data_IF_665604541252
#
_entry.id   IF_665604541252
#
_cell.length_a   1.000
_cell.length_b   1.000
_cell.length_c   1.000
_cell.angle_alpha   90.00
_cell.angle_beta   90.00
_cell.angle_gamma   90.00
#
_symmetry.space_group_name_H-M   'P 1'
#
loop_
_entity.id
_entity.type
_entity.pdbx_description
1 polymer ?
#
# COMPACT_ATOMS: atom_id res chain seq x y z
N UNK A 1 7.91 -24.58 -1.86
CA UNK A 1 7.19 -23.26 -1.66
C UNK A 1 6.11 -22.92 -2.26
N UNK A 2 6.82 -23.18 -3.60
CA UNK A 2 5.43 -22.57 -5.17
C UNK A 2 4.52 -23.36 -5.55
N UNK A 3 4.86 -24.76 -5.11
CA UNK A 3 4.06 -26.10 -5.50
C UNK A 3 2.51 -26.39 -4.31
N UNK A 4 3.17 -25.81 -2.80
CA UNK A 4 2.34 -25.97 -1.68
C UNK A 4 0.98 -24.59 -2.12
N UNK A 5 1.74 -23.03 -2.65
CA UNK A 5 1.02 -22.18 -2.74
C UNK A 5 -0.29 -22.20 -3.70
N UNK A 6 0.95 -22.90 -5.06
CA UNK A 6 -0.35 -23.37 -6.45
C UNK A 6 -1.71 -24.30 -5.40
N UNK A 7 -0.98 -25.35 -4.95
CA UNK A 7 -2.06 -26.16 -4.12
C UNK A 7 -3.47 -25.70 -3.38
N UNK A 8 -2.64 -24.65 -2.63
CA UNK A 8 -3.64 -24.11 -2.10
C UNK A 8 -4.54 -22.84 -3.01
N UNK A 9 -3.97 -22.41 -3.70
CA UNK A 9 -4.92 -21.55 -4.98
C UNK A 9 -5.59 -22.72 -5.49
N UNK A 10 -5.29 -24.00 -5.80
CA UNK A 10 -6.42 -24.90 -6.01
C UNK A 10 -7.51 -25.03 -5.20
N UNK A 11 -7.34 -25.39 -4.41
CA UNK A 11 -8.19 -25.77 -3.53
C UNK A 11 -9.53 -24.99 -3.40
N UNK A 12 -9.04 -23.59 -3.40
CA UNK A 12 -9.90 -22.45 -3.30
C UNK A 12 -10.63 -22.33 -4.43
N UNK A 13 -10.81 -22.38 -5.48
CA UNK A 13 -11.01 -22.27 -6.86
C UNK A 13 -12.57 -22.84 -7.06
N UNK A 14 -13.26 -22.48 -6.85
CA UNK A 14 -14.77 -22.90 -7.33
C UNK A 14 -14.90 -23.50 -8.95
N UNK A 15 -14.40 -23.34 -9.62
CA UNK A 15 -14.35 -24.25 -11.16
C UNK A 15 -13.77 -25.29 -11.27
N UNK A 16 -13.43 -25.95 -9.83
CA UNK A 16 -12.59 -26.78 -9.64
C UNK A 16 -13.64 -28.22 -8.65
N UNK A 17 -13.87 -29.40 -9.18
CA UNK A 17 -15.36 -30.10 -8.49
C UNK A 17 -14.73 -30.41 -7.00
N UNK A 18 -15.41 -31.11 -6.16
CA UNK A 18 -15.13 -31.30 -4.77
C UNK A 18 -14.51 -32.50 -4.86
N UNK A 19 -14.79 -33.39 -5.76
CA UNK A 19 -14.20 -34.80 -5.94
C UNK A 19 -12.53 -34.75 -6.89
N UNK A 20 -12.05 -33.80 -7.35
CA UNK A 20 -10.58 -33.04 -8.00
C UNK A 20 -10.08 -32.50 -6.83
N UNK A 21 -10.91 -31.84 -5.90
CA UNK A 21 -10.11 -31.32 -4.76
C UNK A 21 -9.79 -32.03 -3.61
N UNK A 22 -10.45 -33.23 -3.40
CA UNK A 22 -10.40 -34.19 -2.53
C UNK A 22 -9.19 -35.32 -3.30
N UNK A 23 -9.11 -35.37 -4.55
CA UNK A 23 -7.78 -36.15 -5.04
C UNK A 23 -6.66 -35.34 -4.76
N UNK A 24 -6.72 -34.19 -5.27
CA UNK A 24 -5.85 -33.31 -4.54
C UNK A 24 -5.34 -33.27 -3.42
N UNK A 25 -5.74 -33.34 -2.36
CA UNK A 25 -5.51 -33.38 -1.10
C UNK A 25 -4.72 -34.95 -0.91
N UNK A 26 -5.18 -35.60 -1.44
CA UNK A 26 -4.89 -37.60 -1.12
C UNK A 26 -3.91 -37.45 -1.47
N UNK A 27 -3.37 -37.01 -2.83
CA UNK A 27 -2.14 -36.66 -3.48
C UNK A 27 -0.62 -35.91 -2.72
N UNK A 28 -1.31 -34.81 -1.63
CA UNK A 28 -0.58 -34.23 -1.19
C UNK A 28 -0.56 -34.41 0.43
N UNK A 29 -0.49 -35.86 0.98
CA UNK A 29 -1.34 -36.00 2.35
C UNK A 29 -0.58 -35.12 3.34
N UNK A 30 0.75 -34.63 2.97
CA UNK A 30 2.02 -34.27 4.23
C UNK A 30 1.33 -32.47 4.10
N UNK A 31 0.81 -32.02 3.28
CA UNK A 31 0.42 -31.21 3.13
C UNK A 31 -1.05 -30.23 3.87
N UNK A 32 -1.15 -29.58 4.87
CA UNK A 32 -2.19 -28.96 5.47
C UNK A 32 -1.87 -27.13 5.28
N UNK A 33 -3.13 -26.70 5.41
CA UNK A 33 -3.64 -25.21 5.17
C UNK A 33 -4.16 -25.13 6.64
N UNK A 34 -3.77 -23.81 7.48
CA UNK A 34 -4.68 -23.38 8.47
C UNK A 34 -4.40 -21.99 8.53
N UNK A 35 -6.01 -21.29 8.22
CA UNK A 35 -5.99 -20.23 8.98
C UNK A 35 -6.13 -19.83 9.88
N UNK A 36 -5.20 -19.08 10.31
CA UNK A 36 -5.31 -18.33 12.14
C UNK A 36 -6.23 -17.62 12.20
N UNK A 37 -7.34 -17.38 12.75
CA UNK A 37 -8.12 -16.32 13.23
C UNK A 37 -7.93 -15.19 13.01
N UNK A 38 -6.59 -14.49 13.37
CA UNK A 38 -6.01 -13.41 13.23
C UNK A 38 -6.25 -12.84 11.86
N UNK A 39 -7.28 -11.79 11.47
CA UNK A 39 -7.48 -11.09 10.54
C UNK A 39 -7.15 -9.90 10.23
N UNK A 40 -5.95 -9.51 9.54
CA UNK A 40 -5.43 -8.44 9.29
C UNK A 40 -6.23 -7.13 9.00
N UNK A 41 -7.38 -6.93 8.01
CA UNK A 41 -7.99 -6.42 7.76
C UNK A 41 -8.69 -6.69 6.70
N UNK A 42 -10.05 -6.10 6.10
CA UNK A 42 -10.94 -5.96 5.68
C UNK A 42 -10.98 -4.64 4.95
N UNK A 43 -10.06 -4.72 3.49
CA UNK A 43 -9.80 -3.17 2.60
C UNK A 43 -11.15 -3.54 1.92
N UNK A 44 -11.51 -1.87 1.57
CA UNK A 44 -12.90 -2.28 -0.05
C UNK A 44 -12.34 -3.12 -0.99
N UNK A 45 -11.00 -3.47 -1.05
CA UNK A 45 -10.82 -4.34 -2.28
C UNK A 45 -9.61 -5.21 -2.54
N UNK A 46 -9.45 -5.50 -0.91
CA UNK A 46 -8.56 -6.81 -1.19
C UNK A 46 -8.88 -7.42 0.66
N UNK A 47 -8.96 -8.52 0.68
CA UNK A 47 -9.17 -9.67 2.29
C UNK A 47 -7.80 -9.79 2.52
N UNK A 48 -7.50 -10.10 3.83
CA UNK A 48 -5.80 -10.39 3.94
C UNK A 48 -6.17 -11.60 5.49
N UNK A 49 -4.99 -12.60 5.23
CA UNK A 49 -5.27 -13.13 6.40
C UNK A 49 -4.15 -13.78 6.28
N UNK A 50 -3.09 -14.29 7.32
CA UNK A 50 -2.58 -15.25 7.83
C UNK A 50 -2.62 -16.27 7.14
N UNK A 51 -2.08 -17.16 6.79
CA UNK A 51 -2.10 -18.25 6.06
C UNK A 51 -0.66 -19.28 6.23
N UNK A 52 -1.31 -20.56 7.40
CA UNK A 52 -0.06 -21.33 7.85
C UNK A 52 0.00 -22.64 7.12
N UNK A 53 0.60 -23.16 6.06
CA UNK A 53 1.46 -23.84 5.32
C UNK A 53 2.44 -24.94 6.11
N UNK A 54 1.52 -26.50 7.26
CA UNK A 54 2.40 -27.22 7.30
C UNK A 54 2.26 -28.25 6.58
N UNK A 55 3.37 -28.76 6.66
CA UNK A 55 4.38 -29.94 5.78
C UNK A 55 5.38 -30.78 6.85
N UNK A 56 5.09 -31.89 7.14
CA UNK A 56 5.76 -33.05 7.82
C UNK A 56 5.79 -31.94 9.07
N UNK A 57 7.40 -31.74 9.18
CA UNK A 57 8.21 -31.06 10.72
C UNK A 57 7.94 -29.36 10.20
N UNK A 58 7.65 -28.87 9.43
CA UNK A 58 7.90 -27.86 9.10
C UNK A 58 6.41 -26.83 9.04
N UNK A 59 6.64 -25.77 9.62
CA UNK A 59 5.74 -24.44 9.68
C UNK A 59 5.88 -23.84 8.59
N UNK A 60 5.39 -23.10 8.15
CA UNK A 60 5.75 -21.34 7.06
C UNK A 60 4.03 -20.54 7.25
N UNK A 61 4.09 -19.37 7.62
CA UNK A 61 2.90 -18.62 7.34
C UNK A 61 3.82 -17.55 6.40
N UNK A 62 2.77 -17.67 5.63
CA UNK A 62 2.56 -16.58 4.47
C UNK A 62 1.59 -15.27 4.61
N UNK A 63 1.65 -14.26 4.02
CA UNK A 63 0.51 -13.61 3.97
C UNK A 63 -0.78 -14.04 2.93
N UNK A 64 -1.68 -14.25 2.92
CA UNK A 64 -2.29 -14.29 1.41
C UNK A 64 -3.51 -13.27 1.40
N UNK A 65 -3.34 -12.61 0.27
CA UNK A 65 -4.14 -11.67 0.54
C UNK A 65 -5.44 -12.02 -1.11
N UNK A 66 -6.42 -11.67 -1.00
CA UNK A 66 -7.90 -12.22 -2.16
C UNK A 66 -8.00 -10.53 -2.30
N UNK A 67 -7.61 -10.14 -3.75
CA UNK A 67 -7.65 -8.92 -4.30
C UNK A 67 -9.02 -9.53 -5.00
N UNK A 68 -9.85 -8.10 -5.09
CA UNK A 68 -11.29 -8.47 -5.92
C UNK A 68 -12.16 -8.81 -5.27
N UNK A 69 -12.50 -9.27 -4.06
CA UNK A 69 -13.47 -10.21 -3.33
C UNK A 69 -15.05 -9.22 -3.36
N UNK A 70 -14.83 -7.63 -3.07
CA UNK A 70 -16.20 -6.82 -2.72
C UNK A 70 -16.83 -6.55 -4.63
N UNK A 71 -15.83 -6.27 -5.48
CA UNK A 71 -16.04 -5.99 -6.87
C UNK A 71 -15.09 -7.18 -7.28
N UNK A 72 -16.02 -7.98 -7.92
CA UNK A 72 -15.34 -9.25 -9.27
C UNK A 72 -14.54 -8.51 -10.31
N UNK A 73 -13.61 -8.93 -10.60
CA UNK A 73 -12.74 -8.42 -11.66
C UNK A 73 -13.44 -9.11 -12.90
N UNK A 74 -13.01 -8.64 -13.90
CA UNK A 74 -13.05 -9.34 -15.38
C UNK A 74 -12.03 -10.23 -15.31
N UNK A 75 -11.81 -11.38 -16.37
CA UNK A 75 -10.93 -11.96 -16.61
C UNK A 75 -9.24 -11.14 -16.79
N UNK A 76 -9.38 -10.21 -17.52
CA UNK A 76 -8.33 -9.68 -18.47
C UNK A 76 -7.73 -8.48 -17.49
N UNK A 77 -9.17 -8.06 -16.71
CA UNK A 77 -8.76 -7.16 -15.34
C UNK A 77 -7.87 -7.51 -14.65
N UNK A 78 -8.44 -8.91 -14.41
CA UNK A 78 -7.76 -9.61 -13.43
C UNK A 78 -6.10 -10.32 -13.69
N UNK A 79 -6.38 -10.46 -14.79
CA UNK A 79 -4.55 -11.33 -15.50
C UNK A 79 -3.73 -9.69 -15.48
N UNK A 80 -3.92 -8.77 -15.95
CA UNK A 80 -3.47 -7.81 -16.29
C UNK A 80 -3.09 -7.22 -14.41
N UNK A 81 -4.11 -7.35 -13.78
CA UNK A 81 -3.64 -6.86 -12.23
C UNK A 81 -2.62 -8.47 -12.06
N UNK A 82 -2.63 -9.54 -11.74
CA UNK A 82 -1.93 -10.39 -11.32
C UNK A 82 -0.18 -9.95 -12.07
N UNK A 83 -0.18 -9.78 -13.19
CA UNK A 83 0.68 -9.67 -14.30
C UNK A 83 1.65 -8.32 -13.51
N UNK A 84 1.22 -7.46 -13.02
CA UNK A 84 2.10 -6.37 -12.39
C UNK A 84 2.11 -6.02 -11.09
N UNK A 85 1.89 -6.82 -10.42
CA UNK A 85 2.28 -7.13 -9.00
C UNK A 85 3.51 -7.13 -8.38
N UNK A 86 4.48 -8.32 -9.32
CA UNK A 86 5.88 -8.19 -9.09
C UNK A 86 6.86 -6.91 -9.68
N UNK A 87 6.61 -6.21 -10.96
CA UNK A 87 7.40 -5.80 -11.33
C UNK A 87 6.56 -4.16 -10.81
N UNK A 88 5.55 -4.00 -10.14
CA UNK A 88 5.33 -2.50 -9.35
C UNK A 88 6.39 -2.61 -8.29
N UNK A 89 6.33 -4.06 -7.78
CA UNK A 89 7.15 -4.07 -5.79
C UNK A 89 8.73 -3.85 -6.38
N UNK A 90 8.74 -4.05 -7.46
CA UNK A 90 10.31 -4.10 -7.90
C UNK A 90 11.04 -2.37 -8.08
N UNK A 91 9.83 -2.33 -8.48
CA UNK A 91 9.84 -0.52 -8.81
C UNK A 91 9.96 0.37 -7.66
N UNK A 92 9.19 -0.26 -6.55
CA UNK A 92 8.95 0.29 -5.41
C UNK A 92 10.48 0.09 -4.68
N UNK A 93 10.85 -1.00 -4.82
CA UNK A 93 12.11 -1.12 -3.98
C UNK A 93 13.19 -0.42 -4.54
N UNK A 94 13.61 -0.66 -5.88
CA UNK A 94 14.39 -0.04 -6.69
C UNK A 94 14.36 1.74 -6.15
N UNK A 95 13.40 1.86 -5.60
CA UNK A 95 13.20 3.52 -5.06
C UNK A 95 13.16 3.39 -3.87
N UNK A 96 14.11 2.75 -3.19
CA UNK A 96 14.13 2.63 -1.45
C UNK A 96 12.97 2.01 0.14
N UNK A 97 11.63 1.59 -0.81
CA UNK A 97 10.99 1.45 0.23
C UNK A 97 10.59 -0.08 0.29
N UNK A 98 10.96 -0.85 1.23
CA UNK A 98 11.04 -1.99 1.85
C UNK A 98 9.67 -2.79 1.63
N UNK A 99 9.68 -3.52 0.73
CA UNK A 99 8.33 -4.03 0.73
C UNK A 99 8.39 -5.45 0.73
N UNK A 100 7.39 -6.40 1.01
CA UNK A 100 7.64 -7.68 1.37
C UNK A 100 7.85 -8.52 0.16
N UNK A 101 8.37 -9.82 0.07
CA UNK A 101 8.36 -10.56 -1.13
C UNK A 101 6.95 -10.98 -1.39
N UNK A 102 6.94 -11.31 -2.83
CA UNK A 102 5.84 -12.15 -3.51
C UNK A 102 6.01 -13.53 -3.68
N UNK A 103 5.93 -14.31 -3.40
CA UNK A 103 5.95 -15.89 -3.56
C UNK A 103 5.15 -16.65 -4.74
N UNK A 104 4.04 -16.16 -4.79
CA UNK A 104 3.57 -16.37 -5.78
C UNK A 104 1.91 -15.69 -5.99
N UNK A 105 1.24 -15.90 -7.09
CA UNK A 105 0.06 -14.80 -7.21
C UNK A 105 -0.20 -15.30 -8.62
N UNK A 106 -1.78 -15.44 -8.46
CA UNK A 106 -2.44 -16.91 -9.51
C UNK A 106 -4.00 -15.56 -9.45
N UNK A 107 -4.43 -16.05 -10.70
CA UNK A 107 -6.12 -15.13 -11.18
C UNK A 107 -6.74 -16.48 -10.61
N UNK A 108 -7.68 -16.88 -9.80
CA UNK A 108 -8.62 -17.23 -9.51
C UNK A 108 -10.06 -17.30 -10.11
N UNK A 109 -10.75 -18.44 -10.63
CA UNK A 109 -12.25 -17.89 -11.09
C UNK A 109 -13.10 -17.97 -9.87
N UNK A 110 -14.13 -17.49 -9.40
CA UNK A 110 -15.19 -17.81 -8.88
C UNK A 110 -16.61 -17.26 -9.67
N UNK A 111 -17.73 -17.58 -8.46
CA UNK A 111 -18.61 -17.95 -8.78
C UNK A 111 -19.33 -16.68 -9.75
N UNK A 112 -19.11 -15.26 -9.73
CA UNK A 112 -19.42 -14.01 -10.12
C UNK A 112 -18.19 -13.60 -10.60
N UNK A 113 -16.90 -13.90 -10.75
CA UNK A 113 -15.93 -13.32 -11.99
C UNK A 113 -14.87 -13.73 -11.33
N UNK A 114 -13.36 -12.98 -11.20
CA UNK A 114 -12.54 -13.09 -11.07
C UNK A 114 -11.68 -12.33 -9.90
N UNK A 115 -10.42 -13.08 -8.86
CA UNK A 115 -10.32 -12.56 -7.97
C UNK A 115 -8.47 -13.18 -8.34
N UNK A 116 -7.74 -11.86 -7.27
CA UNK A 116 -6.08 -11.97 -7.47
C UNK A 116 -5.96 -12.69 -6.28
N UNK A 117 -5.45 -13.47 -6.30
CA UNK A 117 -4.53 -14.21 -4.99
C UNK A 117 -3.20 -13.70 -5.13
N UNK A 118 -2.66 -13.39 -3.65
CA UNK A 118 -1.01 -12.89 -3.84
C UNK A 118 -0.80 -13.67 -2.47
N UNK A 119 0.34 -14.12 -2.89
CA UNK A 119 0.97 -15.29 -1.48
C UNK A 119 2.00 -14.59 -1.04
N UNK A 120 2.52 -13.11 0.03
CA UNK A 120 3.58 -12.71 0.59
C UNK A 120 3.94 -13.17 1.74
N UNK A 121 5.18 -12.47 1.78
CA UNK A 121 6.12 -12.71 3.02
C UNK A 121 5.34 -12.08 4.25
N UNK A 122 5.26 -12.64 5.51
CA UNK A 122 4.96 -12.12 6.41
C UNK A 122 6.30 -11.56 6.89
N UNK A 123 5.53 -10.31 7.33
CA UNK A 123 6.64 -9.49 7.84
C UNK A 123 6.01 -9.25 9.48
N UNK A 124 6.82 -9.55 10.94
CA UNK A 124 6.09 -9.58 11.99
C UNK A 124 6.19 -8.13 12.29
N UNK A 125 4.98 -7.31 12.56
CA UNK A 125 5.63 -5.95 12.76
C UNK A 125 4.69 -5.31 13.07
N UNK A 126 4.25 -3.99 13.69
CA UNK A 126 3.46 -3.43 14.32
C UNK A 126 2.89 -2.49 13.05
N UNK A 127 1.29 -2.13 12.81
CA UNK A 127 0.38 -1.36 11.73
C UNK A 127 0.68 0.29 12.35
N UNK A 128 1.13 1.23 11.40
CA UNK A 128 1.80 2.21 12.15
C UNK A 128 0.64 3.01 12.32
N UNK A 129 -0.86 2.95 11.06
CA UNK A 129 -1.81 3.36 11.90
C UNK A 129 -2.34 3.37 13.36
N UNK A 130 -2.10 1.74 13.73
CA UNK A 130 -2.30 1.88 15.07
C UNK A 130 -1.61 2.16 15.77
N UNK A 131 0.04 2.39 15.95
CA UNK A 131 0.87 3.79 16.51
C UNK A 131 0.06 4.77 16.51
N UNK A 132 -0.36 5.39 15.57
CA UNK A 132 -0.26 6.55 15.60
C UNK A 132 -1.90 6.79 16.49
N UNK A 133 -3.20 6.18 16.72
CA UNK A 133 -4.36 5.87 17.71
C UNK A 133 -3.84 5.41 18.96
N UNK A 134 -2.71 5.06 19.29
CA UNK A 134 -2.35 4.16 20.39
C UNK A 134 -2.21 5.22 21.26
N UNK A 135 -2.90 5.49 22.75
CA UNK A 135 -2.20 6.51 23.74
C UNK A 135 -0.68 6.06 24.38
N UNK A 136 -0.62 4.87 24.39
CA UNK A 136 0.72 4.34 24.94
C UNK A 136 1.64 4.41 24.03
N UNK A 137 1.83 5.01 22.49
CA UNK A 137 2.82 4.99 21.84
C UNK A 137 3.71 6.04 22.18
N UNK A 138 4.80 6.21 22.24
CA UNK A 138 5.60 7.60 22.39
C UNK A 138 5.63 8.32 21.53
N UNK A 139 5.90 9.37 21.94
CA UNK A 139 5.88 10.68 20.70
C UNK A 139 6.81 10.49 19.99
N UNK A 140 8.38 10.03 20.06
CA UNK A 140 9.06 9.99 19.78
C UNK A 140 8.65 9.08 18.55
N UNK A 141 8.24 8.06 18.71
CA UNK A 141 8.50 6.76 17.92
C UNK A 141 7.30 7.18 16.82
N UNK A 142 6.30 7.80 16.72
CA UNK A 142 5.27 8.54 15.45
C UNK A 142 6.14 9.16 15.01
N UNK A 143 7.10 10.37 15.40
CA UNK A 143 7.76 11.19 14.50
C UNK A 143 8.56 10.20 14.06
N UNK A 144 9.71 9.29 14.00
CA UNK A 144 10.19 8.19 13.35
C UNK A 144 10.12 7.64 12.42
N UNK A 145 8.94 7.48 12.41
CA UNK A 145 8.04 6.88 11.26
C UNK A 145 7.88 8.05 10.55
N UNK A 146 6.92 9.10 10.64
CA UNK A 146 7.30 10.32 9.54
C UNK A 146 8.68 10.63 8.73
N UNK A 147 9.51 10.53 9.75
CA UNK A 147 11.07 10.79 9.57
C UNK A 147 11.15 9.74 8.40
N UNK A 148 11.69 8.91 8.70
CA UNK A 148 12.00 7.65 7.46
C UNK A 148 10.95 7.49 6.49
N UNK A 149 9.60 7.95 6.32
CA UNK A 149 8.67 8.24 5.07
C UNK A 149 9.44 9.22 4.12
N UNK A 150 9.78 10.81 4.91
CA UNK A 150 10.12 11.81 4.58
C UNK A 150 11.89 11.07 3.41
N UNK A 151 12.40 10.85 4.61
CA UNK A 151 14.20 9.77 4.11
C UNK A 151 13.46 9.20 2.76
N UNK A 152 12.72 8.17 3.29
CA UNK A 152 12.64 7.47 1.75
C UNK A 152 12.17 8.08 0.63
N UNK A 153 11.47 9.46 0.21
CA UNK A 153 10.87 9.87 -0.82
C UNK A 153 12.08 11.31 -1.08
N UNK A 154 12.96 11.01 0.02
CA UNK A 154 13.82 12.79 -0.24
C UNK A 154 15.52 11.42 -0.32
N UNK A 155 15.48 10.40 -0.82
CA UNK A 155 17.05 9.89 -1.11
C UNK A 155 17.24 9.64 -2.01
N UNK A 156 18.89 9.46 -2.94
CA UNK A 156 19.44 9.75 -3.95
C UNK A 156 18.37 9.37 -5.42
N UNK A 157 17.75 8.55 -5.14
CA UNK A 157 16.90 7.81 -6.24
C UNK A 157 15.71 8.84 -6.30
N UNK A 158 15.90 9.79 -6.02
CA UNK A 158 14.55 10.54 -6.08
C UNK A 158 15.09 12.41 -6.28
N UNK A 159 16.22 12.27 -6.08
CA UNK A 159 16.87 13.46 -6.39
C UNK A 159 16.90 14.43 -7.89
N UNK A 160 16.69 13.92 -8.96
CA UNK A 160 16.19 14.17 -10.08
C UNK A 160 14.82 13.96 -10.23
N UNK A 161 13.76 14.55 -9.77
CA UNK A 161 12.19 13.98 -10.56
C UNK A 161 12.22 15.29 -11.79
N UNK A 162 11.29 14.50 -12.46
CA UNK A 162 10.37 15.50 -13.37
C UNK A 162 9.86 16.39 -12.44
N UNK A 163 9.99 17.42 -13.18
CA UNK A 163 8.44 18.40 -12.88
C UNK A 163 7.39 18.19 -14.09
N UNK A 164 6.03 18.39 -13.11
CA UNK A 164 4.94 18.57 -13.52
C UNK A 164 4.41 19.62 -12.77
N UNK A 165 3.48 20.33 -14.13
CA UNK A 165 2.52 21.24 -13.59
C UNK A 165 0.64 20.74 -13.20
N UNK A 166 0.33 20.70 -12.08
CA UNK A 166 -0.93 20.77 -11.97
C UNK A 166 -1.63 21.62 -11.30
N UNK A 167 -2.98 21.77 -11.39
CA UNK A 167 -3.70 22.71 -10.77
C UNK A 167 -2.74 24.59 -11.28
N UNK A 168 -2.36 24.29 -11.96
CA UNK A 168 -1.62 26.03 -11.97
C UNK A 168 -0.37 25.74 -11.23
N UNK A 169 0.49 24.85 -10.96
CA UNK A 169 1.49 24.66 -9.53
C UNK A 169 2.46 23.75 -10.13
N UNK A 170 3.50 23.89 -9.70
CA UNK A 170 4.81 22.65 -10.52
C UNK A 170 4.70 21.77 -8.88
N UNK A 171 4.99 20.53 -9.54
CA UNK A 171 5.49 19.10 -8.74
C UNK A 171 6.47 18.52 -9.07
N UNK A 172 7.25 17.86 -7.69
CA UNK A 172 8.19 16.72 -8.14
C UNK A 172 7.41 15.56 -8.51
N UNK A 173 6.94 15.01 -9.67
CA UNK A 173 6.55 13.69 -10.00
C UNK A 173 7.24 12.31 -9.58
N UNK A 174 6.78 11.16 -8.72
CA UNK A 174 7.48 10.41 -8.60
C UNK A 174 7.32 9.33 -9.69
N UNK A 175 8.54 8.79 -10.44
CA UNK A 175 8.23 7.57 -11.53
C UNK A 175 7.50 6.88 -11.08
N UNK A 176 6.79 6.93 -9.99
CA UNK A 176 5.65 5.54 -9.82
C UNK A 176 4.67 6.14 -8.78
N UNK A 177 3.60 5.26 -8.88
CA UNK A 177 2.63 5.97 -7.68
C UNK A 177 2.45 5.10 -6.92
N UNK A 178 2.05 5.56 -4.92
CA UNK A 178 2.50 5.03 -4.10
C UNK A 178 0.45 5.84 -3.27
N UNK A 179 0.12 4.59 -3.10
CA UNK A 179 -1.05 4.85 -1.91
C UNK A 179 -0.35 4.83 -0.71
N UNK A 180 0.21 5.72 0.09
CA UNK A 180 0.85 6.22 1.03
C UNK A 180 -0.21 6.55 2.12
N UNK A 181 -0.45 5.54 2.67
CA UNK A 181 -1.37 5.34 4.32
C UNK A 181 -0.81 4.85 5.19
N UNK A 182 -0.83 5.43 6.64
CA UNK A 182 -0.51 4.49 7.77
C UNK A 182 -1.33 3.07 7.75
N UNK A 183 -2.14 3.07 7.34
CA UNK A 183 -2.93 1.73 7.28
C UNK A 183 -1.96 0.63 6.74
N UNK A 184 -1.19 1.32 5.20
CA UNK A 184 -0.12 0.47 4.41
C UNK A 184 1.08 0.16 4.78
N UNK A 185 1.13 1.02 5.83
CA UNK A 185 3.16 0.64 6.53
C UNK A 185 2.55 0.03 7.88
N UNK A 186 4.29 -0.31 7.69
CA UNK A 186 4.35 -1.56 9.35
C UNK A 186 5.58 -1.19 9.39
N UNK A 187 5.97 -1.27 11.12
CA UNK A 187 7.19 -1.25 11.38
C UNK A 187 7.49 -2.60 12.25
N UNK A 188 8.48 -3.04 11.24
CA UNK A 188 9.11 -4.25 12.27
C UNK A 188 9.91 -4.16 13.37
N UNK A 189 10.75 -4.91 13.98
CA UNK A 189 10.68 -4.90 15.21
C UNK A 189 12.15 -4.43 15.33
N UNK A 190 13.10 -4.16 14.11
CA UNK A 190 14.13 -3.81 13.84
C UNK A 190 13.88 -2.04 13.63
N UNK A 191 13.09 -1.65 13.87
CA UNK A 191 12.08 0.10 12.94
C UNK A 191 12.82 -0.41 11.78
N UNK A 192 12.33 -1.41 10.66
CA UNK A 192 12.40 -0.86 9.86
C UNK A 192 10.75 -0.58 9.01
N UNK A 193 10.66 0.50 8.07
CA UNK A 193 9.63 0.66 7.59
C UNK A 193 8.89 0.03 6.23
N UNK A 194 8.02 -0.40 6.22
CA UNK A 194 7.45 -1.52 5.25
C UNK A 194 6.13 -0.96 4.19
N UNK A 195 6.10 -0.91 3.52
CA UNK A 195 5.06 -0.69 2.48
C UNK A 195 4.22 -2.30 2.03
N UNK A 196 2.79 -2.09 2.25
CA UNK A 196 2.30 -3.74 2.77
C UNK A 196 1.10 -3.65 1.19
N UNK A 197 0.59 -2.53 0.87
CA UNK A 197 -0.32 -2.48 0.13
C UNK A 197 -0.11 -2.31 -1.57
N UNK A 198 0.29 -3.89 -2.18
CA UNK A 198 0.26 -3.56 -3.87
C UNK A 198 -0.78 -3.32 -4.42
N UNK A 199 -2.12 -3.67 -4.04
CA UNK A 199 -3.32 -4.38 -5.03
C UNK A 199 -3.51 -2.91 -5.37
N UNK A 200 -3.73 -2.95 -6.98
CA UNK A 200 -4.22 -1.67 -7.59
C UNK A 200 -2.54 -1.38 -7.83
N UNK A 201 -1.32 -1.65 -8.46
CA UNK A 201 -0.69 -1.12 -8.95
C UNK A 201 -0.69 0.57 -9.18
N UNK A 202 0.32 1.29 -8.89
CA UNK A 202 -0.28 2.74 -9.62
C UNK A 202 1.07 3.14 -10.40
N UNK A 203 1.17 2.29 -11.32
CA UNK A 203 2.06 2.42 -12.65
C UNK A 203 2.31 3.48 -13.28
N UNK A 204 2.82 4.57 -13.61
CA UNK A 204 3.13 5.60 -14.52
C UNK A 204 3.25 5.64 -16.13
N UNK A 205 2.86 5.61 -16.98
CA UNK A 205 3.58 6.06 -17.93
C UNK A 205 5.19 6.79 -18.30
N UNK A 206 5.81 6.19 -19.32
CA UNK A 206 7.24 7.89 -19.22
C UNK A 206 6.65 8.86 -19.06
N UNK A 207 5.16 9.35 -19.86
CA UNK A 207 4.64 10.93 -19.66
C UNK A 207 3.95 10.96 -18.53
N UNK A 208 4.22 9.99 -17.29
CA UNK A 208 3.67 10.53 -15.96
C UNK A 208 2.43 10.19 -15.98
N UNK A 209 1.74 9.93 -16.76
CA UNK A 209 0.13 9.32 -16.12
C UNK A 209 0.29 7.83 -16.02
N UNK A 210 -1.48 7.35 -15.63
CA UNK A 210 -2.18 6.06 -15.14
C UNK A 210 -1.86 5.63 -16.27
N UNK A 211 -0.96 3.97 -16.21
CA UNK A 211 -0.89 3.18 -16.44
C UNK A 211 -1.98 2.33 -17.51
N UNK A 212 -3.13 2.51 -16.36
CA UNK A 212 -4.19 2.01 -16.55
C UNK A 212 -5.10 2.68 -15.85
N UNK A 213 -6.33 2.62 -15.50
CA UNK A 213 -7.40 2.03 -14.17
C UNK A 213 -8.90 2.59 -14.26
N UNK A 214 -8.97 3.17 -13.86
CA UNK A 214 -9.81 4.10 -13.85
C UNK A 214 -10.49 5.17 -14.63
N UNK A 215 -11.16 4.27 -16.33
CA UNK A 215 -12.02 4.53 -17.10
C UNK A 215 -12.89 5.32 -16.28
N UNK A 216 -13.49 5.20 -15.06
CA UNK A 216 -14.91 5.93 -14.54
C UNK A 216 -14.57 6.88 -13.90
N UNK A 217 -13.22 7.58 -13.62
CA UNK A 217 -13.03 8.92 -13.34
C UNK A 217 -12.30 9.58 -14.01
N UNK A 218 -13.15 10.79 -13.87
CA UNK A 218 -13.22 12.07 -14.71
C UNK A 218 -11.41 12.22 -14.77
N UNK A 219 -11.25 13.50 -15.85
CA UNK A 219 -10.08 14.07 -15.64
C UNK A 219 -9.49 14.58 -14.83
N UNK A 220 -10.41 15.50 -13.85
CA UNK A 220 -10.39 16.60 -12.81
C UNK A 220 -9.96 15.25 -11.70
N UNK A 221 -10.00 14.13 -11.24
CA UNK A 221 -10.34 13.01 -10.25
C UNK A 221 -9.31 12.46 -10.55
N UNK A 222 -8.48 11.92 -11.81
CA UNK A 222 -7.49 11.18 -12.01
C UNK A 222 -6.27 12.21 -11.60
N UNK A 223 -6.32 13.42 -12.25
CA UNK A 223 -4.90 14.58 -12.08
C UNK A 223 -5.27 14.65 -10.55
N UNK A 224 -6.27 15.32 -9.91
CA UNK A 224 -6.19 15.12 -8.46
C UNK A 224 -5.63 13.83 -7.42
N UNK A 225 -6.07 12.47 -8.28
CA UNK A 225 -5.54 11.27 -7.44
C UNK A 225 -3.99 11.10 -8.06
N UNK A 226 -3.46 11.84 -9.12
CA UNK A 226 -2.23 11.86 -9.21
C UNK A 226 -1.28 12.42 -8.56
N UNK A 227 -1.73 14.21 -8.24
CA UNK A 227 -0.83 15.16 -6.91
C UNK A 227 -1.15 13.85 -5.81
N UNK A 228 -1.90 13.44 -5.16
CA UNK A 228 -1.34 13.10 -3.66
C UNK A 228 -0.89 11.51 -3.60
N UNK A 229 -0.77 10.59 -5.04
CA UNK A 229 -0.45 9.65 -5.12
C UNK A 229 0.82 9.38 -5.88
N UNK A 230 1.16 10.01 -6.65
CA UNK A 230 2.30 10.31 -7.66
C UNK A 230 3.32 11.41 -7.64
N UNK A 231 2.87 12.70 -6.66
CA UNK A 231 4.01 13.32 -6.39
C UNK A 231 4.96 13.14 -5.07
N UNK A 232 6.21 13.90 -4.50
CA UNK A 232 6.56 13.96 -3.45
C UNK A 232 6.07 14.81 -2.37
N UNK A 233 5.33 16.01 -3.09
CA UNK A 233 4.89 17.41 -1.87
C UNK A 233 3.41 16.36 -1.57
N UNK A 234 3.01 15.67 -2.76
CA UNK A 234 1.28 15.27 -2.44
C UNK A 234 1.49 14.01 -1.44
N UNK A 235 2.30 13.14 -1.42
CA UNK A 235 2.51 11.87 -1.10
C UNK A 235 2.97 12.10 0.83
N UNK A 236 4.06 13.56 0.76
CA UNK A 236 4.08 13.80 2.08
C UNK A 236 3.08 14.32 3.02
N UNK A 237 2.41 15.48 2.33
CA UNK A 237 1.04 16.28 2.72
C UNK A 237 -0.35 14.99 2.91
N UNK A 238 -0.33 13.99 2.25
CA UNK A 238 -1.33 12.79 2.78
C UNK A 238 -1.03 12.38 4.04
N UNK A 239 0.53 12.00 4.28
CA UNK A 239 0.85 11.62 5.13
C UNK A 239 0.51 12.01 6.50
N UNK A 240 1.12 13.72 6.57
CA UNK A 240 0.68 14.85 7.62
C UNK A 240 -0.34 14.45 7.72
N UNK A 241 -1.44 14.97 6.57
CA UNK A 241 -2.76 15.00 6.67
C UNK A 241 -3.23 13.97 7.96
N UNK A 242 -3.06 12.59 7.65
CA UNK A 242 -3.34 11.23 8.03
C UNK A 242 -2.59 11.30 9.31
N UNK A 243 -1.51 11.58 9.70
CA UNK A 243 -0.87 11.34 10.81
C UNK A 243 -1.68 12.37 12.17
N UNK A 244 -1.86 13.59 11.64
CA UNK A 244 -2.56 14.60 12.71
C UNK A 244 -4.46 14.01 13.18
N UNK A 245 -4.77 13.15 11.98
CA UNK A 245 -6.05 12.69 11.85
C UNK A 245 -6.00 11.42 12.93
N UNK A 246 -5.46 10.88 13.09
CA UNK A 246 -5.15 9.93 13.65
C UNK A 246 -4.70 9.70 15.58
N UNK A 247 -4.26 10.87 15.68
CA UNK A 247 -3.67 11.15 16.98
C UNK A 247 -4.78 10.69 17.71
N UNK A 248 -4.58 10.53 19.25
CA UNK A 248 -5.50 10.26 20.32
C UNK A 248 -6.06 11.52 21.10
N UNK A 249 -5.46 12.52 21.08
CA UNK A 249 -5.85 13.41 21.45
C UNK A 249 -5.58 14.85 20.88
N UNK A 250 -6.45 15.84 20.70
CA UNK A 250 -6.51 17.10 20.06
C UNK A 250 -5.70 17.85 20.65
N UNK A 251 -5.34 18.00 21.59
CA UNK A 251 -4.09 18.86 22.08
C UNK A 251 -2.88 18.40 21.22
N UNK A 252 -2.41 17.14 21.13
CA UNK A 252 -1.18 16.81 20.52
C UNK A 252 -1.29 17.88 18.98
N UNK A 253 -2.34 17.61 18.65
CA UNK A 253 -2.24 18.26 17.35
C UNK A 253 -1.36 19.66 16.53
N UNK A 254 -1.61 20.72 17.76
CA UNK A 254 -0.45 21.73 17.88
C UNK A 254 1.19 21.14 18.15
N UNK A 255 1.21 20.35 18.61
CA UNK A 255 2.40 19.96 18.84
C UNK A 255 3.15 19.24 17.59
N UNK A 256 2.21 18.46 16.92
CA UNK A 256 2.78 17.36 16.32
C UNK A 256 2.62 18.57 14.61
N UNK A 257 1.90 20.04 14.67
CA UNK A 257 2.30 20.27 13.96
C UNK A 257 3.70 20.72 13.90
N UNK A 258 3.47 21.79 15.00
CA UNK A 258 5.14 22.24 14.90
C UNK A 258 6.23 20.99 14.76
N UNK A 259 6.19 20.08 15.26
CA UNK A 259 7.23 18.79 14.34
C UNK A 259 7.27 18.53 13.37
N UNK A 260 6.40 18.93 12.58
CA UNK A 260 6.10 18.52 11.29
C UNK A 260 6.86 19.48 10.51
N UNK A 261 6.22 20.94 10.74
CA UNK A 261 7.23 22.12 10.66
C UNK A 261 9.17 21.54 10.22
N UNK A 262 9.19 21.44 11.87
CA UNK A 262 10.78 21.28 12.04
C UNK A 262 11.31 19.98 11.21
N UNK A 263 10.78 18.62 11.20
CA UNK A 263 11.16 17.89 9.79
C UNK A 263 10.79 18.15 8.69
N UNK A 264 10.02 19.21 7.81
CA UNK A 264 10.15 19.75 6.40
C UNK A 264 11.22 20.34 6.61
N UNK A 265 11.00 21.69 7.76
CA UNK A 265 12.14 22.56 7.40
C UNK A 265 13.79 22.32 7.48
N UNK A 266 13.77 21.08 8.54
CA UNK A 266 15.40 19.96 8.23
C UNK A 266 15.95 19.05 7.02
N UNK A 267 14.51 18.78 6.43
CA UNK A 267 14.43 17.68 5.63
C UNK A 267 15.53 18.17 4.23
N UNK A 268 16.49 16.91 3.49
CA UNK A 268 16.81 17.33 2.31
C UNK A 268 15.92 17.77 0.90
N UNK A 269 14.68 18.21 1.08
CA UNK A 269 13.82 18.75 0.09
C UNK A 269 14.61 19.55 -0.42
N UNK A 270 14.00 20.04 -2.10
CA UNK A 270 14.30 21.74 -2.50
C UNK A 270 13.46 22.54 -1.61
N UNK A 271 14.01 23.93 -1.52
CA UNK A 271 13.47 25.25 -0.80
C UNK A 271 12.37 25.40 -1.07
N UNK A 272 12.13 25.40 -2.32
CA UNK A 272 10.54 25.80 -2.76
C UNK A 272 9.74 24.46 -2.37
N UNK A 273 10.09 23.06 -2.74
CA UNK A 273 9.02 22.06 -2.30
C UNK A 273 8.68 22.25 -0.31
N UNK A 274 9.78 22.84 0.51
CA UNK A 274 9.48 22.87 1.67
C UNK A 274 8.93 24.33 2.16
N UNK A 275 9.07 25.25 0.98
CA UNK A 275 7.65 25.93 1.21
C UNK A 275 6.76 26.15 0.96
N UNK A 276 6.12 25.16 -0.19
CA UNK A 276 5.10 24.83 -0.27
C UNK A 276 4.39 23.87 0.63
N UNK A 277 5.17 22.75 1.17
CA UNK A 277 4.50 22.05 2.11
C UNK A 277 4.01 22.51 3.38
N UNK A 278 5.16 23.54 4.00
CA UNK A 278 4.72 24.46 5.02
C UNK A 278 3.51 25.50 4.66
N UNK A 279 3.07 25.62 3.73
CA UNK A 279 2.40 26.49 2.93
C UNK A 279 0.83 25.91 3.14
N UNK A 280 0.54 24.99 2.97
CA UNK A 280 -0.05 23.76 2.81
C UNK A 280 -0.50 23.44 4.06
N UNK A 281 0.15 23.03 5.13
CA UNK A 281 0.25 22.70 6.29
C UNK A 281 -0.04 23.45 6.97
N UNK A 282 0.12 24.69 7.18
CA UNK A 282 -0.60 26.35 7.56
C UNK A 282 -2.15 26.42 7.36
N UNK A 283 -2.27 25.66 6.34
CA UNK A 283 -3.56 26.65 5.40
C UNK A 283 -4.68 25.31 6.06
N UNK A 284 -4.37 24.41 6.42
CA UNK A 284 -5.37 23.05 6.82
C UNK A 284 -5.57 21.98 5.57
N UNK A 285 -4.35 22.19 4.81
CA UNK A 285 -4.41 21.06 3.67
C UNK A 285 -5.29 21.96 2.86
N UNK A 286 -5.48 22.89 1.99
CA UNK A 286 -6.19 23.40 1.05
C UNK A 286 -6.11 22.09 -0.34
N UNK A 287 -5.03 21.93 -0.64
CA UNK A 287 -5.16 20.59 -1.53
C UNK A 287 -6.06 19.46 -1.28
N UNK A 288 -5.47 19.21 -0.15
CA UNK A 288 -6.39 17.52 0.08
C UNK A 288 -7.69 17.70 0.31
N UNK A 289 -8.06 18.38 0.86
CA UNK A 289 -9.92 18.96 0.92
C UNK A 289 -10.34 19.38 -0.18
N UNK A 290 -9.84 19.69 -1.38
CA UNK A 290 -10.41 19.72 -2.54
C UNK A 290 -10.32 18.56 -3.22
N UNK A 291 -9.46 17.50 -2.71
CA UNK A 291 -9.63 16.03 -3.52
C UNK A 291 -10.28 15.17 -2.48
N UNK A 292 -10.75 15.53 -1.09
CA UNK A 292 -11.47 13.99 -0.21
C UNK A 292 -12.87 14.81 -0.21
N UNK A 293 -13.19 16.12 -0.66
CA UNK A 293 -14.53 16.50 -0.26
C UNK A 293 -15.67 16.08 -1.37
N UNK A 294 -15.11 16.07 -2.56
CA UNK A 294 -15.87 15.65 -3.92
C UNK A 294 -15.57 13.85 -3.81
N UNK A 295 -15.17 13.04 -3.35
CA UNK A 295 -14.74 11.66 -3.16
C UNK A 295 -16.78 10.69 -2.48
N UNK A 296 -17.38 11.55 -1.50
CA UNK A 296 -18.78 11.68 -0.86
C UNK A 296 -19.76 11.50 -1.72
N UNK A 297 -19.93 11.34 -3.15
CA UNK A 297 -20.58 11.74 -3.73
C UNK A 297 -21.01 10.21 -4.05
#
# INVERSE_FOLDING_TARGET
>A
MNLELQLHAQLERNDIREEEKLELVKRNPTVHFEIPSITFGEGRQSRVSALEIKKENTTRKVIWKRCGVEKKLQKEEAENLCKRLVPYREVLRTHGWNVPNIFYSEVVEQESGYVVFSYEELIEAIDTERMFKEVSTAHFERLAVLQKIITTLTNKEHEHLVKKEYFGRTFSQLPYGIDLKLANLILDAQGSLHFVDFFGPKELTPEGVWKTYNTKLDSLSQEKLLVVCATREGCILRMLKLALRHLPHKDMTIVYFNHFKDIITHSPLPEYEKQYILQELENGFPLLTSVYEESKV
#
